data_IF_577539201842
#
_entry.id   IF_577539201842
#
_cell.length_a   1.000
_cell.length_b   1.000
_cell.length_c   1.000
_cell.angle_alpha   90.00
_cell.angle_beta   90.00
_cell.angle_gamma   90.00
#
_symmetry.space_group_name_H-M   'P 1'
#
loop_
_entity.id
_entity.type
_entity.pdbx_description
1 polymer ?
#
# COMPACT_ATOMS: atom_id res chain seq x y z
N UNK A 1 -21.97 59.69 1.85
CA UNK A 1 -21.03 58.58 1.06
C UNK A 1 -19.54 59.00 1.08
N UNK A 2 -19.64 60.32 1.16
CA UNK A 2 -18.19 60.46 0.74
C UNK A 2 -17.26 60.41 2.03
N UNK A 3 -17.52 60.53 3.38
CA UNK A 3 -16.46 60.05 4.44
C UNK A 3 -16.29 58.66 5.02
N UNK A 4 -16.68 57.65 4.11
CA UNK A 4 -16.85 56.31 4.51
C UNK A 4 -15.79 56.34 3.33
N UNK A 5 -15.11 56.98 2.22
CA UNK A 5 -14.35 56.47 0.87
C UNK A 5 -13.05 57.04 1.15
N UNK A 6 -13.53 58.20 2.12
CA UNK A 6 -12.01 59.27 2.60
C UNK A 6 -11.39 58.30 3.73
N UNK A 7 -12.53 57.78 4.57
CA UNK A 7 -11.39 57.03 5.87
C UNK A 7 -11.52 55.69 5.43
N UNK A 8 -11.93 55.01 4.18
CA UNK A 8 -11.05 53.38 3.45
C UNK A 8 -9.91 53.85 2.75
N UNK A 9 -9.53 55.40 1.97
CA UNK A 9 -8.73 55.60 1.71
C UNK A 9 -7.51 56.00 2.42
N UNK A 10 -7.56 56.21 3.50
CA UNK A 10 -6.26 56.71 4.37
C UNK A 10 -6.26 55.02 5.46
N UNK A 11 -6.48 54.47 5.44
CA UNK A 11 -6.39 53.36 6.50
C UNK A 11 -5.66 52.07 5.12
N UNK A 12 -6.22 52.28 3.82
CA UNK A 12 -5.28 51.42 2.84
C UNK A 12 -3.92 51.58 2.59
N UNK A 13 -3.74 52.99 2.73
CA UNK A 13 -2.43 53.80 2.57
C UNK A 13 -1.73 53.45 3.33
N UNK A 14 -2.69 53.60 5.00
CA UNK A 14 -1.27 53.39 6.34
C UNK A 14 -0.83 52.06 5.85
N UNK A 15 -1.67 51.12 5.47
CA UNK A 15 -1.64 49.58 5.75
C UNK A 15 -0.72 49.23 4.66
N UNK A 16 -0.25 50.30 3.44
CA UNK A 16 0.33 49.74 2.44
C UNK A 16 1.94 50.07 1.94
N UNK A 17 2.27 51.26 3.44
CA UNK A 17 3.44 52.41 4.01
C UNK A 17 4.22 51.23 4.84
N UNK A 18 3.01 51.02 5.57
CA UNK A 18 3.57 49.72 6.92
C UNK A 18 3.72 48.41 6.07
N UNK A 19 3.70 47.84 5.48
CA UNK A 19 4.07 46.83 4.69
C UNK A 19 5.05 47.04 4.16
N UNK A 20 5.45 47.62 3.09
CA UNK A 20 6.62 48.57 2.49
C UNK A 20 7.56 49.11 3.38
N UNK A 21 7.28 49.39 4.47
CA UNK A 21 8.91 49.21 5.45
C UNK A 21 9.02 48.33 6.50
N UNK A 22 8.02 47.52 6.43
CA UNK A 22 8.22 45.71 6.71
C UNK A 22 8.74 45.31 5.91
N UNK A 23 8.72 44.82 4.39
CA UNK A 23 9.39 44.18 3.50
C UNK A 23 11.38 45.16 3.43
N UNK A 24 11.37 46.32 3.64
CA UNK A 24 12.30 47.04 3.29
C UNK A 24 13.48 46.53 4.94
N UNK A 25 12.88 46.65 5.28
CA UNK A 25 13.56 46.26 6.89
C UNK A 25 13.70 44.37 6.65
N UNK A 26 13.57 44.02 6.58
CA UNK A 26 13.07 42.11 6.87
C UNK A 26 13.75 41.80 5.20
N UNK A 27 13.87 42.47 3.86
CA UNK A 27 14.02 41.69 2.84
C UNK A 27 15.27 40.94 2.62
N UNK A 28 15.93 40.99 3.20
CA UNK A 28 17.32 39.88 3.19
C UNK A 28 16.78 38.45 4.20
N UNK A 29 16.12 38.44 5.21
CA UNK A 29 14.82 37.60 6.14
C UNK A 29 14.28 36.88 4.96
N UNK A 30 13.21 37.50 4.32
CA UNK A 30 12.60 37.01 3.52
C UNK A 30 12.41 36.33 2.55
N UNK A 31 13.48 36.44 1.80
CA UNK A 31 14.43 36.58 0.67
C UNK A 31 14.66 35.75 0.99
N UNK A 32 15.60 35.01 2.02
CA UNK A 32 16.22 33.75 2.74
C UNK A 32 15.45 32.50 3.03
N UNK A 33 14.10 33.44 3.40
CA UNK A 33 13.41 32.54 3.72
C UNK A 33 12.95 31.69 2.39
N UNK A 34 12.30 32.21 1.29
CA UNK A 34 12.01 31.92 -0.02
C UNK A 34 12.67 31.22 -0.71
N UNK A 35 14.26 31.25 -0.34
CA UNK A 35 15.42 30.94 -1.13
C UNK A 35 15.40 29.17 -0.52
N UNK A 36 15.28 29.18 0.78
CA UNK A 36 15.77 28.09 1.73
C UNK A 36 14.20 27.02 1.82
N UNK A 37 13.08 27.61 1.50
CA UNK A 37 12.13 26.85 1.69
C UNK A 37 11.88 25.61 0.82
N UNK A 38 12.00 25.72 -0.89
CA UNK A 38 11.94 24.69 -1.58
C UNK A 38 13.24 23.28 -0.96
N UNK A 39 14.17 23.50 -0.71
CA UNK A 39 15.10 22.86 -0.46
C UNK A 39 14.54 22.45 1.48
N UNK A 40 13.79 23.17 2.25
CA UNK A 40 13.27 22.51 3.62
C UNK A 40 12.30 21.82 3.33
N UNK A 41 11.35 21.81 2.10
CA UNK A 41 10.42 21.68 1.74
C UNK A 41 10.69 19.62 1.16
N UNK A 42 11.95 20.13 -0.01
CA UNK A 42 11.87 18.46 -0.28
C UNK A 42 12.85 18.09 0.67
N UNK A 43 13.55 18.31 1.53
CA UNK A 43 14.07 17.43 2.92
C UNK A 43 13.25 17.26 3.56
N UNK A 44 11.74 17.55 4.04
CA UNK A 44 10.86 17.57 5.13
C UNK A 44 9.93 16.11 4.18
N UNK A 45 9.76 16.61 2.97
CA UNK A 45 8.84 15.38 1.74
C UNK A 45 9.98 14.26 2.11
N UNK A 46 11.23 14.32 1.82
CA UNK A 46 12.15 13.01 2.01
C UNK A 46 12.06 12.52 3.41
N UNK A 47 12.08 13.02 4.75
CA UNK A 47 12.25 12.64 5.55
C UNK A 47 10.87 12.30 5.90
N UNK A 48 9.79 12.49 5.50
CA UNK A 48 8.46 11.63 5.92
C UNK A 48 8.25 10.70 5.09
N UNK A 49 8.70 10.96 3.49
CA UNK A 49 8.69 9.51 2.53
C UNK A 49 9.82 7.87 3.39
N UNK A 50 11.13 8.14 3.74
CA UNK A 50 11.84 7.78 4.72
C UNK A 50 11.00 6.64 5.69
N UNK A 51 10.33 7.89 6.72
CA UNK A 51 9.44 7.67 7.62
C UNK A 51 8.62 6.73 7.25
N UNK A 52 7.76 6.82 6.23
CA UNK A 52 6.57 6.07 5.42
C UNK A 52 7.21 4.73 5.50
N UNK A 53 8.41 4.60 4.53
CA UNK A 53 8.96 3.69 4.10
C UNK A 53 9.18 2.70 4.98
N UNK A 54 10.06 3.01 5.87
CA UNK A 54 10.74 2.63 7.35
C UNK A 54 9.15 1.55 8.16
N UNK A 55 8.35 2.62 8.43
CA UNK A 55 7.29 1.69 8.77
C UNK A 55 6.82 0.75 8.31
N UNK A 56 6.16 1.00 6.56
CA UNK A 56 5.95 -0.43 5.88
C UNK A 56 6.69 -1.62 5.88
N UNK A 57 8.66 -1.19 6.04
CA UNK A 57 9.17 -2.73 6.31
C UNK A 57 8.98 -3.06 7.99
N UNK A 58 9.16 -2.40 8.82
CA UNK A 58 8.68 -2.69 10.07
C UNK A 58 7.60 -3.43 9.72
N UNK A 59 6.26 -2.93 9.34
CA UNK A 59 5.17 -4.05 9.54
C UNK A 59 5.28 -5.41 8.81
N UNK A 60 5.87 -4.99 7.48
CA UNK A 60 6.14 -6.23 6.43
C UNK A 60 7.03 -7.46 7.34
N UNK A 61 7.93 -7.18 7.94
CA UNK A 61 8.72 -7.95 9.07
C UNK A 61 8.21 -8.14 10.16
N UNK A 62 7.26 -7.55 10.73
CA UNK A 62 5.93 -8.45 12.19
C UNK A 62 5.30 -9.20 11.58
N UNK A 63 4.97 -9.02 10.37
CA UNK A 63 4.15 -10.11 9.62
C UNK A 63 4.53 -11.27 9.24
N UNK A 64 5.75 -11.06 8.48
CA UNK A 64 6.93 -12.57 8.71
C UNK A 64 7.32 -13.50 9.57
N UNK A 65 7.33 -12.74 10.76
CA UNK A 65 7.29 -13.21 11.88
C UNK A 65 6.29 -14.25 12.44
N UNK A 66 4.40 -13.21 12.23
CA UNK A 66 3.78 -13.64 12.61
C UNK A 66 3.22 -14.52 11.58
N UNK A 67 3.53 -14.66 10.48
CA UNK A 67 3.47 -15.74 9.99
C UNK A 67 4.11 -17.00 10.06
N UNK A 68 5.32 -17.15 10.69
CA UNK A 68 5.91 -18.41 10.89
C UNK A 68 5.41 -19.61 12.07
N UNK A 69 4.22 -18.63 12.75
CA UNK A 69 3.51 -19.70 14.16
C UNK A 69 2.19 -19.62 13.45
N UNK A 70 1.78 -20.94 13.79
CA UNK A 70 0.53 -21.15 13.25
C UNK A 70 -0.64 -20.25 13.86
N UNK A 71 -0.68 -20.12 15.44
CA UNK A 71 -1.57 -19.32 16.08
C UNK A 71 -1.43 -17.79 15.85
N UNK A 72 -0.33 -17.10 15.42
CA UNK A 72 -0.44 -15.89 14.84
C UNK A 72 -0.78 -15.51 13.58
N UNK A 73 -0.60 -16.65 12.97
CA UNK A 73 -0.79 -16.53 11.36
C UNK A 73 -2.41 -16.75 11.25
N UNK A 74 -3.09 -17.37 12.45
CA UNK A 74 -4.61 -17.36 12.74
C UNK A 74 -5.18 -16.01 13.19
N UNK A 75 -4.50 -15.84 13.85
CA UNK A 75 -4.86 -14.09 14.44
C UNK A 75 -4.87 -13.03 13.30
N UNK A 76 -3.75 -12.93 12.55
CA UNK A 76 -3.51 -11.83 11.42
C UNK A 76 -4.79 -12.14 10.23
N UNK A 77 -5.59 -13.64 9.80
CA UNK A 77 -6.11 -13.33 9.22
C UNK A 77 -7.38 -13.44 9.43
N UNK A 78 -8.00 -13.69 10.74
CA UNK A 78 -8.92 -13.02 11.62
C UNK A 78 -9.13 -11.96 11.61
N UNK A 79 -8.05 -10.69 11.68
CA UNK A 79 -8.15 -9.41 11.98
C UNK A 79 -8.80 -9.15 10.35
N UNK A 80 -8.78 -10.17 9.23
CA UNK A 80 -9.44 -9.84 7.88
C UNK A 80 -11.15 -9.82 7.75
N UNK A 81 -10.71 -11.81 8.06
CA UNK A 81 -12.01 -12.15 8.32
C UNK A 81 -12.23 -13.50 9.26
N UNK A 82 -13.19 -13.37 9.94
CA UNK A 82 -13.33 -14.72 10.97
C UNK A 82 -13.85 -15.95 9.95
N UNK A 83 -14.28 -15.79 8.63
CA UNK A 83 -14.28 -16.87 7.74
C UNK A 83 -13.44 -18.17 7.47
N UNK A 84 -13.30 -19.31 8.35
CA UNK A 84 -12.40 -20.10 8.02
C UNK A 84 -12.14 -20.75 6.63
N UNK A 85 -13.78 -20.38 5.94
CA UNK A 85 -13.61 -21.47 4.36
C UNK A 85 -12.64 -20.21 3.57
N UNK A 86 -12.72 -18.86 4.29
CA UNK A 86 -12.01 -18.04 3.25
C UNK A 86 -10.44 -17.95 3.59
N UNK A 87 -9.95 -18.45 4.64
CA UNK A 87 -8.67 -18.88 4.72
C UNK A 87 -7.95 -19.96 4.27
N UNK A 88 -9.49 -20.99 3.89
CA UNK A 88 -8.73 -22.41 3.78
C UNK A 88 -8.41 -22.31 1.69
N UNK A 89 -8.76 -21.66 1.60
CA UNK A 89 -8.77 -21.01 -0.24
C UNK A 89 -8.25 -20.22 -0.40
N UNK A 90 -7.91 -19.10 0.96
CA UNK A 90 -6.50 -18.45 0.57
C UNK A 90 -5.16 -18.97 0.61
N UNK A 91 -5.07 -20.19 1.34
CA UNK A 91 -3.97 -20.93 1.87
C UNK A 91 -3.69 -21.84 1.04
N UNK A 92 -4.85 -22.78 0.12
CA UNK A 92 -4.71 -23.46 -0.93
C UNK A 92 -4.81 -22.47 -2.32
N UNK A 93 -4.89 -21.91 -2.61
CA UNK A 93 -4.14 -20.94 -3.91
C UNK A 93 -2.94 -20.93 -3.26
N UNK A 94 -2.53 -20.25 -2.53
CA UNK A 94 -1.03 -19.90 -2.14
C UNK A 94 -0.24 -21.72 -2.03
N UNK A 95 -0.58 -22.85 -1.85
CA UNK A 95 -0.28 -23.97 -2.79
C UNK A 95 -0.06 -23.87 -3.59
N UNK A 96 -1.07 -24.06 -4.80
CA UNK A 96 -1.67 -24.52 -5.68
C UNK A 96 -0.64 -23.34 -6.69
N UNK A 97 -0.41 -22.51 -6.70
CA UNK A 97 0.46 -20.98 -7.15
C UNK A 97 1.89 -21.49 -7.28
N UNK A 98 2.20 -22.52 -5.70
CA UNK A 98 3.22 -22.77 -5.44
C UNK A 98 4.36 -21.29 -4.69
N UNK A 99 3.43 -20.24 -4.45
CA UNK A 99 3.79 -18.88 -3.91
C UNK A 99 3.96 -18.85 -2.23
N UNK A 100 2.70 -19.74 -1.75
CA UNK A 100 3.36 -20.34 0.18
C UNK A 100 5.00 -20.40 0.50
N UNK A 101 5.75 -20.76 -0.96
CA UNK A 101 7.18 -21.15 -0.33
C UNK A 101 8.00 -20.34 -1.23
N UNK A 102 7.80 -19.89 -2.19
CA UNK A 102 8.02 -18.48 -3.20
C UNK A 102 7.49 -17.15 -2.52
N UNK A 103 7.58 -16.37 -1.15
CA UNK A 103 7.26 -15.38 -0.57
C UNK A 103 8.41 -14.56 -1.46
N UNK A 104 7.99 -13.04 -1.45
CA UNK A 104 8.88 -11.87 -2.01
C UNK A 104 10.45 -12.58 -1.90
N UNK A 105 10.50 -12.80 -0.72
CA UNK A 105 11.78 -12.61 0.23
C UNK A 105 12.20 -13.86 0.40
N UNK A 106 11.72 -15.03 -0.43
CA UNK A 106 12.60 -16.75 -0.89
C UNK A 106 13.97 -16.71 -1.16
N UNK A 107 14.65 -17.49 -0.46
CA UNK A 107 16.32 -17.11 -0.86
C UNK A 107 16.01 -17.85 -2.12
N UNK A 108 17.22 -17.46 -2.57
CA UNK A 108 17.06 -17.79 -4.70
C UNK A 108 17.82 -19.32 -4.09
N UNK A 109 17.69 -20.30 -3.31
CA UNK A 109 17.89 -21.66 -3.40
C UNK A 109 16.39 -22.66 -2.88
N UNK A 110 15.37 -22.02 -2.93
CA UNK A 110 14.14 -22.55 -2.57
C UNK A 110 13.35 -22.96 -3.44
N UNK A 111 13.97 -22.92 -4.94
CA UNK A 111 13.69 -23.75 -6.33
C UNK A 111 14.19 -24.94 -6.32
N UNK A 112 15.32 -25.08 -5.90
CA UNK A 112 16.12 -26.29 -5.23
C UNK A 112 15.88 -27.27 -4.35
N UNK A 113 15.43 -26.96 -3.13
CA UNK A 113 15.20 -27.39 -1.78
C UNK A 113 13.29 -28.35 -1.73
N UNK A 114 12.86 -27.28 -2.60
CA UNK A 114 11.26 -27.20 -2.87
C UNK A 114 10.68 -27.67 -3.82
N UNK A 115 11.05 -28.63 -4.78
CA UNK A 115 10.71 -28.23 -6.16
C UNK A 115 9.04 -28.56 -6.45
N UNK A 116 8.50 -28.63 -5.75
CA UNK A 116 6.77 -28.77 -5.76
C UNK A 116 6.32 -27.23 -5.55
N UNK A 117 7.09 -26.40 -5.30
CA UNK A 117 6.75 -25.06 -5.41
C UNK A 117 7.06 -24.03 -6.74
N UNK A 118 7.46 -25.12 -7.69
CA UNK A 118 7.99 -24.69 -8.87
C UNK A 118 6.94 -26.07 -10.02
N UNK A 119 6.02 -26.42 -9.38
CA UNK A 119 4.97 -27.01 -10.13
C UNK A 119 3.64 -26.54 -9.86
N UNK A 120 3.15 -25.21 -10.74
CA UNK A 120 2.17 -24.96 -10.47
C UNK A 120 0.79 -25.50 -11.18
N UNK A 121 -0.07 -26.27 -10.16
CA UNK A 121 -1.70 -26.31 -10.99
C UNK A 121 -2.52 -25.46 -11.29
N UNK A 122 -2.82 -25.25 -12.52
CA UNK A 122 -3.77 -24.26 -13.12
C UNK A 122 -5.95 -24.87 -12.98
N UNK A 123 -4.95 -25.94 -13.08
CA UNK A 123 -7.02 -26.67 -13.16
C UNK A 123 -7.03 -26.43 -11.46
N UNK A 124 -6.50 -27.11 -10.38
CA UNK A 124 -6.86 -26.50 -8.90
C UNK A 124 -7.07 -25.37 -8.48
N UNK A 125 -5.89 -24.59 -8.88
CA UNK A 125 -6.26 -23.04 -8.76
C UNK A 125 -7.40 -22.45 -9.22
N UNK A 126 -8.28 -22.62 -10.27
CA UNK A 126 -9.34 -22.52 -11.23
C UNK A 126 -10.32 -23.25 -10.23
N UNK A 127 -10.26 -24.52 -9.80
CA UNK A 127 -11.67 -25.13 -8.94
C UNK A 127 -11.56 -24.31 -7.58
N UNK A 128 -10.39 -23.88 -7.16
CA UNK A 128 -9.96 -23.14 -5.43
C UNK A 128 -10.84 -21.63 -5.91
N UNK A 129 -10.82 -21.50 -6.97
CA UNK A 129 -11.03 -19.82 -7.30
C UNK A 129 -12.91 -20.05 -7.51
N UNK A 130 -13.20 -20.86 -8.00
CA UNK A 130 -14.78 -20.88 -8.30
C UNK A 130 -15.55 -21.73 -7.13
N UNK A 131 -15.03 -21.80 -6.44
CA UNK A 131 -15.52 -22.03 -4.75
C UNK A 131 -16.05 -20.45 -4.10
N UNK A 132 -15.12 -19.40 -4.74
CA UNK A 132 -15.78 -18.33 -4.38
C UNK A 132 -16.59 -17.66 -5.06
N UNK A 133 -17.57 -18.28 -4.82
CA UNK A 133 -18.96 -17.78 -5.13
C UNK A 133 -19.94 -15.97 -5.23
N UNK A 134 -19.69 -15.67 -3.87
CA UNK A 134 -19.76 -13.85 -3.84
C UNK A 134 -18.91 -13.10 -3.62
N UNK A 135 -18.97 -11.89 -4.93
CA UNK A 135 -18.21 -11.03 -5.22
C UNK A 135 -17.51 -10.27 -3.73
N UNK A 136 -17.77 -10.42 -2.45
CA UNK A 136 -17.87 -9.59 -1.73
C UNK A 136 -16.83 -10.52 -0.96
N UNK A 137 -16.80 -11.81 -1.25
CA UNK A 137 -15.65 -12.88 -0.78
C UNK A 137 -13.87 -12.41 -0.87
N UNK A 138 -14.52 -11.75 -2.82
CA UNK A 138 -13.28 -11.63 -3.50
C UNK A 138 -12.14 -10.84 -2.64
N UNK A 139 -12.40 -9.71 -2.20
CA UNK A 139 -11.27 -8.70 -1.47
C UNK A 139 -10.95 -9.78 0.03
N UNK A 140 -11.65 -10.21 0.39
CA UNK A 140 -11.11 -10.91 1.40
C UNK A 140 -10.21 -12.29 1.14
N UNK A 141 -10.35 -12.51 0.20
CA UNK A 141 -9.48 -13.94 0.05
C UNK A 141 -8.09 -13.07 -0.40
N UNK A 142 -8.50 -12.37 -1.77
CA UNK A 142 -7.18 -11.30 -1.48
C UNK A 142 -6.21 -10.81 -0.41
N UNK A 143 -6.75 -10.40 0.42
CA UNK A 143 -6.43 -10.00 1.40
C UNK A 143 -5.64 -11.11 2.04
N UNK A 144 -6.54 -11.86 2.66
CA UNK A 144 -5.47 -13.44 3.41
C UNK A 144 -4.45 -13.84 2.55
N UNK A 145 -4.52 -13.98 1.12
CA UNK A 145 -3.60 -14.46 0.26
C UNK A 145 -2.31 -13.23 0.43
N UNK A 146 -2.40 -12.30 -0.14
CA UNK A 146 -1.73 -11.23 0.93
C UNK A 146 -0.99 -11.35 1.77
N UNK A 147 -1.73 -11.86 2.81
CA UNK A 147 -1.07 -12.12 4.58
C UNK A 147 -0.08 -13.15 4.24
N UNK A 148 -0.67 -13.97 3.76
CA UNK A 148 -0.12 -15.85 3.49
C UNK A 148 2.04 -15.31 2.76
N UNK A 149 1.32 -14.71 1.37
CA UNK A 149 2.46 -14.43 0.48
C UNK A 149 3.19 -13.37 0.12
N UNK A 150 2.98 -12.78 0.94
CA UNK A 150 3.19 -11.21 0.77
C UNK A 150 3.03 -10.90 -0.56
N UNK A 151 2.71 -11.44 -2.09
CA UNK A 151 2.31 -11.19 -3.15
C UNK A 151 0.68 -10.62 -3.54
N UNK A 152 0.71 -10.37 -5.02
CA UNK A 152 -0.35 -9.62 -5.34
C UNK A 152 -1.04 -10.75 -5.88
N UNK A 153 -2.52 -11.51 -5.18
CA UNK A 153 -3.14 -12.25 -5.81
C UNK A 153 -3.40 -12.10 -7.15
N UNK A 154 -4.05 -11.13 -7.81
CA UNK A 154 -4.36 -10.76 -8.88
C UNK A 154 -3.20 -10.62 -10.48
N UNK A 155 -2.02 -10.06 -9.67
CA UNK A 155 -0.69 -9.93 -10.70
C UNK A 155 -0.67 -11.75 -10.61
N UNK A 156 0.09 -12.50 -9.49
CA UNK A 156 0.02 -13.68 -9.43
C UNK A 156 -0.79 -15.04 -10.48
N UNK A 157 -2.15 -14.72 -10.42
CA UNK A 157 -3.24 -15.03 -11.72
C UNK A 157 -3.06 -14.73 -12.56
N UNK A 158 -2.63 -13.34 -12.95
CA UNK A 158 -2.64 -13.28 -14.39
C UNK A 158 -0.85 -13.49 -15.20
N UNK A 159 -0.36 -13.89 -14.24
CA UNK A 159 1.02 -14.76 -14.88
C UNK A 159 0.89 -15.97 -15.16
N UNK A 160 0.21 -16.51 -14.50
CA UNK A 160 -0.06 -18.53 -14.29
C UNK A 160 -1.06 -18.56 -15.03
N UNK A 161 -2.38 -18.15 -15.07
CA UNK A 161 -3.38 -18.65 -15.73
C UNK A 161 -3.86 -17.46 -17.05
N UNK A 162 -4.44 -18.81 -17.74
CA UNK A 162 -4.38 -18.28 -19.38
C UNK A 162 -5.91 -17.04 -19.31
N UNK A 163 -5.88 -16.02 -20.36
CA UNK A 163 -7.10 -15.06 -20.43
C UNK A 163 -8.42 -16.05 -20.46
N UNK A 164 -8.11 -16.82 -20.99
CA UNK A 164 -9.83 -17.56 -21.04
C UNK A 164 -10.37 -17.99 -19.78
N UNK A 165 -9.20 -18.40 -18.80
CA UNK A 165 -9.39 -19.18 -17.43
C UNK A 165 -9.55 -18.28 -16.37
N UNK A 166 -9.02 -16.96 -16.80
CA UNK A 166 -9.30 -15.16 -15.85
C UNK A 166 -10.75 -14.83 -16.17
N UNK A 167 -11.55 -14.60 -17.02
CA UNK A 167 -12.67 -14.93 -16.87
C UNK A 167 -13.74 -15.91 -16.58
N UNK A 168 -13.42 -16.82 -16.09
CA UNK A 168 -14.11 -17.84 -15.24
C UNK A 168 -13.89 -17.58 -13.67
N UNK A 169 -13.18 -16.70 -13.31
CA UNK A 169 -12.68 -16.43 -12.15
C UNK A 169 -13.50 -15.56 -11.45
N UNK A 170 -14.27 -14.94 -10.71
CA UNK A 170 -14.86 -13.96 -9.98
C UNK A 170 -14.18 -13.44 -9.58
N UNK A 171 -12.97 -13.50 -9.14
CA UNK A 171 -11.75 -12.19 -9.52
C UNK A 171 -11.87 -11.03 -10.24
N UNK A 172 -11.92 -11.12 -11.43
CA UNK A 172 -12.07 -10.49 -12.77
C UNK A 172 -13.52 -9.90 -13.40
N UNK A 173 -14.39 -10.70 -12.83
CA UNK A 173 -16.02 -9.96 -13.26
C UNK A 173 -16.48 -9.01 -12.64
#
# INVERSE_FOLDING_TARGET
>A
MAQREITNRTKSQADTVWLFDFLQKYWIIITGIILCYPLLKKWYEKFTQDAQERQLEMAENDLKIAMANPITKEIELTKITPRKDVHNIAESLAVWLGTNKQTKDAPWYTWITEPMSNFENERETINELLKVKNPTTVPLVIGCYYVITRRNLKADLKKYLSTSDLKKAPLFN
#
